data_IF_338397246569
#
_entry.id   IF_338397246569
#
_cell.length_a   1.000
_cell.length_b   1.000
_cell.length_c   1.000
_cell.angle_alpha   90.00
_cell.angle_beta   90.00
_cell.angle_gamma   90.00
#
_symmetry.space_group_name_H-M   'P 1'
#
loop_
_entity.id
_entity.type
_entity.pdbx_description
1 polymer ?
#
# COMPACT_ATOMS: atom_id res chain seq x y z
N UNK A 1 -5.07 6.40 22.34
CA UNK A 1 -5.68 6.38 20.91
C UNK A 1 -4.93 7.10 20.16
N UNK A 2 -3.30 7.08 19.41
CA UNK A 2 -3.16 7.85 18.68
C UNK A 2 -1.73 6.84 18.12
N UNK A 3 -2.15 6.02 17.53
CA UNK A 3 -0.99 4.53 17.03
C UNK A 3 -1.30 4.25 15.42
N UNK A 4 -2.25 4.00 15.07
CA UNK A 4 -2.90 3.43 14.13
C UNK A 4 -2.54 4.27 12.31
N UNK A 5 -2.01 5.48 12.79
CA UNK A 5 -1.57 6.48 10.57
C UNK A 5 0.21 6.17 11.43
N UNK A 6 0.57 5.87 12.72
CA UNK A 6 2.33 5.39 12.25
C UNK A 6 2.62 3.97 12.35
N UNK A 7 1.51 3.48 12.36
CA UNK A 7 1.68 1.66 11.98
C UNK A 7 1.86 1.59 10.47
N UNK A 8 0.49 1.88 9.53
CA UNK A 8 0.63 2.78 8.27
C UNK A 8 1.81 2.99 7.62
N UNK A 9 2.15 4.44 8.51
CA UNK A 9 3.49 4.98 7.69
C UNK A 9 4.44 3.93 7.88
N UNK A 10 4.56 2.78 9.10
CA UNK A 10 5.73 1.91 9.04
C UNK A 10 5.76 0.95 8.24
N UNK A 11 4.57 0.50 8.12
CA UNK A 11 4.81 -0.77 6.77
C UNK A 11 4.34 -0.44 5.42
N UNK A 12 4.08 0.89 4.98
CA UNK A 12 4.28 1.56 4.27
C UNK A 12 5.88 1.86 3.41
N UNK A 13 6.98 2.32 4.62
CA UNK A 13 7.94 2.38 4.27
C UNK A 13 9.08 1.20 4.00
N UNK A 14 8.53 0.02 4.68
CA UNK A 14 9.23 -1.17 4.10
C UNK A 14 9.10 -1.79 2.64
N UNK A 15 8.08 -1.42 2.44
CA UNK A 15 7.44 -1.32 0.48
C UNK A 15 9.40 -1.25 -0.38
N UNK A 16 9.76 -1.70 -1.26
CA UNK A 16 10.34 -0.45 -1.98
C UNK A 16 10.21 0.70 -2.80
N UNK A 17 10.75 1.59 -3.05
CA UNK A 17 10.19 3.28 -3.95
C UNK A 17 9.56 2.72 -4.83
N UNK A 18 9.54 2.07 -5.66
CA UNK A 18 8.74 1.93 -7.19
C UNK A 18 7.37 1.10 -6.68
N UNK A 19 7.39 0.19 -5.44
CA UNK A 19 6.09 -0.16 -4.82
C UNK A 19 5.40 1.09 -4.43
N UNK A 20 5.79 1.44 -3.85
CA UNK A 20 4.95 2.86 -2.88
C UNK A 20 4.83 3.65 -3.79
N UNK A 21 5.59 4.43 -4.81
CA UNK A 21 4.95 5.17 -5.88
C UNK A 21 3.75 4.66 -6.25
N UNK A 22 3.42 3.66 -6.62
CA UNK A 22 2.44 2.79 -7.31
C UNK A 22 1.21 2.96 -6.60
N UNK A 23 1.34 2.77 -5.42
CA UNK A 23 0.39 2.80 -4.96
C UNK A 23 -0.23 4.12 -3.75
N UNK A 24 0.84 4.84 -4.25
CA UNK A 24 0.39 6.63 -3.91
C UNK A 24 -0.43 7.44 -4.97
N UNK A 25 0.17 6.82 -6.19
CA UNK A 25 -0.41 7.23 -7.28
C UNK A 25 -1.71 6.30 -7.52
N UNK A 26 -1.92 5.53 -7.21
CA UNK A 26 -3.39 4.84 -7.03
C UNK A 26 -4.49 4.95 -6.50
N UNK A 27 -4.07 5.27 -4.93
CA UNK A 27 -5.05 4.99 -4.09
C UNK A 27 -4.78 6.97 -3.94
N UNK A 28 -4.00 7.17 -3.24
CA UNK A 28 -3.87 8.99 -2.98
C UNK A 28 -4.49 10.13 -3.91
N UNK A 29 -3.40 9.28 -5.60
CA UNK A 29 -3.85 10.22 -6.81
C UNK A 29 -5.64 9.69 -7.48
N UNK A 30 -5.81 8.57 -7.16
CA UNK A 30 -6.86 8.00 -7.99
C UNK A 30 -6.70 8.00 -9.54
N UNK A 31 -5.06 7.71 -9.85
CA UNK A 31 -4.80 7.43 -11.32
C UNK A 31 -5.22 6.24 -11.60
N UNK A 32 -5.35 5.82 -12.60
CA UNK A 32 -5.56 4.41 -13.57
C UNK A 32 -3.99 4.10 -13.71
N UNK A 33 -4.35 2.69 -13.94
CA UNK A 33 -2.65 1.53 -14.58
C UNK A 33 -1.84 2.18 -15.50
N UNK A 34 -2.77 3.35 -16.56
CA UNK A 34 -2.34 3.69 -17.57
C UNK A 34 -1.78 4.96 -17.67
N UNK A 35 -2.65 5.32 -17.08
CA UNK A 35 -1.52 7.10 -16.24
C UNK A 35 -0.63 6.52 -15.74
N UNK A 36 -0.83 5.96 -14.23
CA UNK A 36 0.72 5.52 -13.60
C UNK A 36 1.90 5.03 -14.70
N UNK A 37 1.27 4.49 -15.66
CA UNK A 37 2.64 3.65 -16.59
C UNK A 37 3.22 4.98 -17.17
N UNK A 38 2.06 5.89 -17.78
CA UNK A 38 2.46 7.19 -18.14
C UNK A 38 3.44 8.14 -17.55
N UNK A 39 3.02 8.29 -16.23
CA UNK A 39 3.87 9.06 -15.27
C UNK A 39 5.05 8.90 -14.71
N UNK A 40 5.27 7.52 -14.52
CA UNK A 40 6.28 6.62 -13.91
C UNK A 40 7.43 6.37 -15.18
N UNK A 41 7.10 6.16 -16.53
CA UNK A 41 7.67 6.08 -17.80
C UNK A 41 8.03 4.42 -17.55
N UNK A 42 6.85 3.65 -17.48
CA UNK A 42 6.88 1.75 -17.29
C UNK A 42 6.18 1.36 -17.97
N UNK A 43 5.91 -0.23 -18.27
CA UNK A 43 5.06 -0.50 -19.30
C UNK A 43 3.69 -0.40 -17.92
N UNK A 44 2.85 -1.03 -18.25
CA UNK A 44 1.88 -1.14 -17.77
C UNK A 44 1.49 -2.33 -16.89
N UNK A 45 2.05 -3.87 -17.48
CA UNK A 45 2.26 -4.89 -16.95
C UNK A 45 3.22 -4.69 -15.55
N UNK A 46 4.38 -3.44 -15.58
CA UNK A 46 5.25 -3.52 -14.36
C UNK A 46 4.16 -2.52 -13.60
N UNK A 47 3.46 -1.98 -13.66
CA UNK A 47 1.96 -1.05 -12.55
C UNK A 47 1.80 -2.20 -12.28
N UNK A 48 0.98 -3.15 -12.59
CA UNK A 48 0.05 -4.56 -12.25
C UNK A 48 1.15 -5.33 -11.34
N UNK A 49 1.98 -5.54 -11.78
CA UNK A 49 2.85 -6.46 -11.04
C UNK A 49 3.79 -5.59 -9.96
N UNK A 50 3.80 -4.13 -9.39
CA UNK A 50 4.26 -3.34 -8.31
C UNK A 50 3.49 -3.30 -7.37
N UNK A 51 2.16 -3.01 -8.25
CA UNK A 51 1.09 -3.02 -7.11
C UNK A 51 0.73 -4.74 -6.40
N UNK A 52 0.42 -5.66 -7.13
CA UNK A 52 0.43 -6.89 -6.81
C UNK A 52 1.48 -7.12 -5.72
N UNK A 53 2.53 -6.83 -6.08
CA UNK A 53 3.78 -7.26 -4.98
C UNK A 53 3.89 -6.35 -3.89
N UNK A 54 3.41 -5.20 -4.15
CA UNK A 54 3.22 -3.95 -2.72
C UNK A 54 2.09 -4.62 -1.77
N UNK A 55 0.90 -5.60 -2.58
CA UNK A 55 -0.45 -5.41 -1.84
C UNK A 55 -0.05 -6.69 -0.80
N UNK A 56 0.57 -7.48 -1.49
CA UNK A 56 1.09 -8.75 -1.06
C UNK A 56 2.28 -8.83 0.09
N UNK A 57 3.16 -7.75 -0.30
CA UNK A 57 3.85 -7.70 1.20
C UNK A 57 3.26 -6.74 2.65
N UNK A 58 2.42 -5.51 2.32
CA UNK A 58 1.42 -5.21 3.41
C UNK A 58 0.15 -6.29 3.95
N UNK A 59 -0.13 -7.08 3.30
CA UNK A 59 -1.14 -8.02 3.45
C UNK A 59 -0.44 -9.63 4.67
N UNK A 60 1.01 -9.69 4.21
CA UNK A 60 2.03 -10.04 5.05
C UNK A 60 2.67 -9.56 6.71
N UNK A 61 2.39 -8.34 6.42
CA UNK A 61 2.62 -6.90 7.54
C UNK A 61 2.09 -7.11 9.10
N UNK A 62 2.89 -8.34 9.88
CA UNK A 62 2.17 -8.59 11.50
C UNK A 62 1.86 -7.24 11.97
N UNK A 63 2.09 -6.09 12.06
CA UNK A 63 1.82 -4.99 12.68
C UNK A 63 0.87 -4.05 11.90
N UNK A 64 0.04 -4.56 10.37
CA UNK A 64 -1.36 -4.34 10.22
C UNK A 64 -2.26 -5.30 10.07
N UNK A 65 -1.94 -6.38 10.49
CA UNK A 65 -2.67 -7.83 11.09
C UNK A 65 -3.23 -7.40 12.50
N UNK A 66 -2.34 -7.34 13.60
CA UNK A 66 -2.14 -6.79 14.83
C UNK A 66 -3.52 -5.93 14.62
N UNK A 67 -3.60 -4.39 13.80
CA UNK A 67 -4.28 -3.46 13.75
C UNK A 67 -5.42 -3.62 13.42
N UNK A 68 -5.88 -4.86 12.72
CA UNK A 68 -7.33 -5.05 12.10
C UNK A 68 -8.11 -5.98 13.23
N UNK A 69 -6.86 -7.05 13.86
CA UNK A 69 -7.96 -7.48 14.86
C UNK A 69 -8.27 -6.73 16.31
N UNK A 70 -7.61 -5.75 16.53
CA UNK A 70 -7.77 -4.43 17.39
C UNK A 70 -9.03 -3.65 17.23
N UNK A 71 -8.71 -3.57 15.88
CA UNK A 71 -10.25 -3.13 15.64
C UNK A 71 -12.18 -3.81 15.43
N UNK A 72 -11.70 -5.41 15.49
CA UNK A 72 -12.78 -6.14 16.06
C UNK A 72 -13.20 -6.42 17.21
N UNK A 73 -12.53 -5.97 18.36
CA UNK A 73 -12.51 -6.27 19.83
C UNK A 73 -13.61 -4.94 20.70
N UNK A 74 -13.50 -3.50 19.91
CA UNK A 74 -14.30 -2.40 20.30
C UNK A 74 -16.26 -2.40 20.12
N UNK A 75 -16.21 -3.62 18.73
CA UNK A 75 -17.47 -3.45 18.34
C UNK A 75 -18.30 -4.34 19.52
N UNK A 76 -18.22 -4.79 20.66
CA UNK A 76 -18.81 -5.43 21.32
C UNK A 76 -19.95 -4.76 22.60
#
# INVERSE_FOLDING_TARGET
MVRSSQTVRAALARLGVEQRQVLVLRYFSDLTEAQIANVLGIARGTVKSRASRAIAALAEDPSLSELISMSHEEDG
#
